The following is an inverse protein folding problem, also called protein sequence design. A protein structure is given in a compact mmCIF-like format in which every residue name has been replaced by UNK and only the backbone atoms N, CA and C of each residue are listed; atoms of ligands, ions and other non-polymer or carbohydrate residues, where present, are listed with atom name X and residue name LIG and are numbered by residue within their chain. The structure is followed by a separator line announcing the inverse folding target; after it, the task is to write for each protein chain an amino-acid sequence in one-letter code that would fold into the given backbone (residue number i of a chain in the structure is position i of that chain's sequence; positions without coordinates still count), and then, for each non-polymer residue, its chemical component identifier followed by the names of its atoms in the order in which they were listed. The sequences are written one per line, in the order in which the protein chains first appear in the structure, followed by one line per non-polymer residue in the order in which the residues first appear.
data_IF_380243203815
#
_entry.id   IF_380243203815
#
_cell.length_a   1.000
_cell.length_b   1.000
_cell.length_c   1.000
_cell.angle_alpha   90.00
_cell.angle_beta   90.00
_cell.angle_gamma   90.00
#
_symmetry.space_group_name_H-M   'P 1'
#
loop_
_entity.id
_entity.type
_entity.pdbx_description
1 polymer ?
#
# COMPACT_ATOMS: atom_id res chain seq x y z
N UNK A 1 -9.21 -21.80 6.69
CA UNK A 1 -10.89 -21.84 6.29
C UNK A 1 -11.02 -20.29 5.25
N UNK A 2 -11.80 -20.31 4.04
CA UNK A 2 -11.75 -18.58 3.60
C UNK A 2 -13.16 -18.16 3.78
N UNK A 3 -13.06 -16.83 3.90
CA UNK A 3 -14.18 -16.17 4.38
C UNK A 3 -14.25 -14.62 3.80
N UNK A 4 -14.96 -13.73 3.15
CA UNK A 4 -15.14 -12.92 2.47
C UNK A 4 -16.01 -12.10 2.40
N UNK A 5 -16.07 -10.56 2.54
CA UNK A 5 -17.12 -9.55 3.11
C UNK A 5 -17.10 -9.13 1.84
N UNK A 6 -18.35 -8.68 1.34
CA UNK A 6 -19.05 -7.56 0.22
C UNK A 6 -20.25 -7.13 0.29
N UNK A 7 -20.47 -5.96 -0.86
CA UNK A 7 -22.12 -6.08 -0.78
C UNK A 7 -23.29 -7.24 -1.24
N UNK A 8 -24.09 -7.49 -0.71
CA UNK A 8 -25.02 -8.88 -0.58
C UNK A 8 -24.90 -9.64 -1.73
N UNK A 9 -25.52 -8.65 -2.70
CA UNK A 9 -25.41 -9.72 -4.20
C UNK A 9 -24.61 -10.43 -4.25
N UNK A 10 -23.37 -9.92 -3.92
CA UNK A 10 -21.95 -10.25 -4.68
C UNK A 10 -21.16 -11.06 -3.61
N UNK A 11 -21.70 -10.85 -2.49
CA UNK A 11 -21.23 -12.55 -1.33
C UNK A 11 -21.89 -14.07 -2.00
N UNK A 12 -23.19 -13.72 -2.46
CA UNK A 12 -23.90 -15.25 -2.80
C UNK A 12 -23.11 -15.48 -4.19
N UNK A 13 -22.78 -15.14 -4.98
CA UNK A 13 -22.38 -15.12 -6.18
C UNK A 13 -20.89 -15.81 -5.92
N UNK A 14 -20.05 -15.10 -5.19
CA UNK A 14 -18.90 -15.25 -4.08
C UNK A 14 -18.75 -16.81 -3.77
N UNK A 15 -19.68 -16.78 -2.45
CA UNK A 15 -19.97 -18.03 -2.10
C UNK A 15 -20.21 -19.04 -2.91
N UNK A 16 -21.22 -19.25 -4.02
CA UNK A 16 -21.47 -20.40 -5.05
C UNK A 16 -20.56 -20.20 -6.26
N UNK A 17 -19.38 -19.20 -6.47
CA UNK A 17 -18.16 -19.72 -7.71
C UNK A 17 -17.09 -20.30 -6.92
N UNK A 18 -17.11 -20.40 -5.81
CA UNK A 18 -15.67 -20.22 -4.91
C UNK A 18 -16.13 -21.82 -3.81
N UNK A 19 -17.16 -21.84 -3.47
CA UNK A 19 -17.41 -22.58 -2.67
C UNK A 19 -16.97 -22.20 -0.90
N UNK A 20 -17.17 -20.96 -0.96
CA UNK A 20 -16.73 -20.44 0.12
C UNK A 20 -17.77 -20.81 1.45
N UNK A 21 -17.49 -21.83 2.46
CA UNK A 21 -18.20 -22.49 3.59
C UNK A 21 -19.15 -20.81 4.24
N UNK A 22 -18.59 -19.82 4.88
CA UNK A 22 -19.48 -19.07 5.31
C UNK A 22 -19.04 -17.70 4.78
N UNK A 23 -20.14 -16.71 4.83
CA UNK A 23 -19.96 -15.22 4.53
C UNK A 23 -20.27 -14.58 5.14
N UNK A 24 -20.28 -13.38 6.01
CA UNK A 24 -20.58 -12.49 6.62
C UNK A 24 -20.72 -10.64 5.98
N UNK A 25 -21.71 -9.92 6.44
CA UNK A 25 -21.72 -8.81 6.11
C UNK A 25 -21.34 -7.51 7.17
N UNK A 26 -20.41 -8.43 8.10
CA UNK A 26 -20.46 -7.28 9.36
C UNK A 26 -18.70 -8.33 9.71
N UNK A 27 -17.21 -7.43 9.38
CA UNK A 27 -16.01 -8.23 10.09
C UNK A 27 -16.37 -8.49 11.56
N UNK A 28 -16.88 -7.58 11.66
CA UNK A 28 -16.54 -8.09 13.95
C UNK A 28 -17.35 -9.56 14.33
N UNK A 29 -18.16 -9.76 13.30
CA UNK A 29 -19.03 -11.18 13.49
C UNK A 29 -18.34 -12.30 13.00
N UNK A 30 -17.55 -11.99 11.90
CA UNK A 30 -16.57 -13.42 11.35
C UNK A 30 -15.20 -12.91 12.22
N UNK A 31 -14.65 -11.62 12.71
CA UNK A 31 -13.95 -11.82 13.51
C UNK A 31 -13.83 -12.80 15.20
N UNK A 32 -15.07 -12.50 15.39
CA UNK A 32 -15.54 -12.79 16.46
C UNK A 32 -16.04 -14.87 16.64
N UNK A 33 -16.42 -15.14 15.71
CA UNK A 33 -16.75 -16.31 15.64
C UNK A 33 -16.16 -17.21 14.86
N UNK A 34 -15.02 -17.08 13.89
CA UNK A 34 -14.34 -17.91 12.99
C UNK A 34 -13.02 -18.02 13.64
N UNK A 35 -12.54 -19.08 13.89
CA UNK A 35 -11.17 -19.26 14.13
C UNK A 35 -10.17 -19.39 12.88
N UNK A 36 -9.46 -18.05 12.66
CA UNK A 36 -8.82 -17.00 11.51
C UNK A 36 -7.45 -17.18 11.69
N UNK A 37 -6.50 -18.17 10.59
CA UNK A 37 -5.16 -17.80 11.15
C UNK A 37 -4.57 -16.62 10.64
N UNK A 38 -5.52 -16.02 9.51
CA UNK A 38 -4.92 -15.02 8.43
C UNK A 38 -6.34 -14.20 7.50
N UNK A 39 -6.41 -12.66 7.95
CA UNK A 39 -7.55 -12.13 7.37
C UNK A 39 -6.95 -10.95 6.34
N UNK A 40 -7.00 -11.47 4.88
CA UNK A 40 -7.29 -10.67 3.85
C UNK A 40 -7.82 -9.43 3.66
N UNK A 41 -7.29 -8.61 3.94
CA UNK A 41 -8.17 -6.64 3.96
C UNK A 41 -8.36 -6.28 2.58
N UNK A 42 -8.95 -6.76 1.86
CA UNK A 42 -9.40 -6.39 0.18
C UNK A 42 -10.40 -4.89 -0.07
N UNK A 43 -10.79 -4.05 0.86
CA UNK A 43 -11.58 -3.41 1.06
C UNK A 43 -11.17 -2.14 0.64
N UNK A 44 -11.68 -0.56 1.07
CA UNK A 44 -11.22 0.53 0.49
C UNK A 44 -10.25 0.94 1.49
N UNK A 45 -9.44 1.94 1.16
CA UNK A 45 -8.43 2.87 1.91
C UNK A 45 -8.83 2.90 3.28
N UNK A 46 -9.90 3.97 3.66
CA UNK A 46 -10.78 4.34 4.67
C UNK A 46 -10.88 3.29 5.48
N UNK A 47 -11.27 1.87 5.04
CA UNK A 47 -11.75 0.98 5.74
C UNK A 47 -10.52 0.30 6.41
N UNK A 48 -9.34 0.35 5.76
CA UNK A 48 -8.12 -0.84 6.30
C UNK A 48 -7.80 -0.18 7.67
N UNK A 49 -7.38 1.01 7.98
CA UNK A 49 -7.57 1.33 9.38
C UNK A 49 -7.99 0.32 10.31
N UNK A 50 -9.46 0.55 10.50
CA UNK A 50 -10.37 0.06 11.64
C UNK A 50 -10.44 -1.41 11.84
N UNK A 51 -10.44 -1.88 10.51
CA UNK A 51 -10.32 -3.43 10.18
C UNK A 51 -9.49 -4.37 10.66
N UNK A 52 -7.86 -3.34 10.71
CA UNK A 52 -6.85 -3.82 10.71
C UNK A 52 -6.32 -4.13 12.41
N UNK A 53 -6.99 -2.54 13.38
CA UNK A 53 -7.12 -2.79 14.66
C UNK A 53 -7.76 -3.78 15.21
N UNK A 54 -9.03 -4.09 14.51
CA UNK A 54 -10.03 -5.35 15.10
C UNK A 54 -9.20 -6.38 14.94
N UNK A 55 -8.97 -7.29 13.93
CA UNK A 55 -7.96 -8.04 13.63
C UNK A 55 -6.90 -8.55 14.55
N UNK A 56 -6.35 -6.96 15.19
CA UNK A 56 -4.76 -7.80 16.19
C UNK A 56 -5.48 -7.54 17.35
N UNK A 57 -6.44 -7.06 17.54
CA UNK A 57 -7.19 -7.68 18.78
C UNK A 57 -7.19 -8.91 18.93
N UNK A 58 -7.54 -9.11 17.68
CA UNK A 58 -8.15 -10.71 18.33
C UNK A 58 -6.64 -12.07 17.80
N UNK A 59 -5.37 -11.52 17.52
CA UNK A 59 -4.28 -12.07 17.12
C UNK A 59 -4.47 -13.11 15.86
N UNK A 60 -5.23 -12.29 15.06
CA UNK A 60 -5.27 -12.92 13.58
C UNK A 60 -4.30 -12.26 12.63
N UNK A 61 -3.28 -12.59 11.98
CA UNK A 61 -2.50 -12.35 10.90
C UNK A 61 -3.07 -11.49 9.70
N UNK A 62 -2.69 -10.28 9.59
CA UNK A 62 -3.06 -9.53 8.68
C UNK A 62 -2.17 -9.13 6.88
N UNK A 63 -2.71 -9.37 6.16
CA UNK A 63 -2.34 -9.12 4.86
C UNK A 63 -3.15 -8.20 3.64
N UNK A 64 -2.79 -6.43 3.72
CA UNK A 64 -3.69 -5.65 3.78
C UNK A 64 -3.71 -4.80 1.75
N UNK A 65 -4.88 -4.62 0.92
CA UNK A 65 -4.22 -3.89 0.21
C UNK A 65 -3.65 -2.29 0.40
N UNK A 66 -3.40 -2.35 -0.96
CA UNK A 66 -2.92 -0.69 -1.04
C UNK A 66 -3.72 0.47 -1.39
N UNK A 67 -3.64 1.57 -0.92
CA UNK A 67 -2.74 2.34 -0.12
C UNK A 67 -2.87 1.62 1.29
N UNK A 68 -2.08 1.92 2.19
CA UNK A 68 -2.41 1.57 3.63
C UNK A 68 -3.38 1.73 4.46
N UNK A 69 -3.01 3.23 4.67
CA UNK A 69 -4.17 4.42 5.34
C UNK A 69 -3.96 5.61 4.54
N UNK A 70 -4.93 6.33 4.85
CA UNK A 70 -4.90 7.93 4.22
C UNK A 70 -4.43 8.94 5.07
N UNK A 71 -3.60 8.01 6.20
CA UNK A 71 -2.78 9.20 7.28
C UNK A 71 -1.47 8.57 7.46
N UNK A 72 -0.56 9.25 7.54
CA UNK A 72 0.86 8.19 8.32
C UNK A 72 0.24 8.02 9.88
N UNK A 73 -0.47 9.01 10.52
CA UNK A 73 -1.07 8.43 12.03
C UNK A 73 -1.47 7.72 11.92
N UNK A 74 -2.81 6.62 10.81
CA UNK A 74 -3.30 5.46 10.97
C UNK A 74 -2.26 4.98 11.04
N UNK A 75 -1.51 5.40 9.57
CA UNK A 75 -0.44 4.09 9.44
C UNK A 75 0.40 3.25 10.83
N UNK A 76 0.62 4.34 11.68
CA UNK A 76 1.48 4.09 12.68
C UNK A 76 1.01 2.81 13.43
N UNK A 77 -0.63 3.82 13.48
CA UNK A 77 -1.63 2.84 14.87
C UNK A 77 -1.71 1.73 14.16
N UNK A 78 -1.70 1.28 12.93
CA UNK A 78 -2.01 -0.11 12.41
C UNK A 78 -0.38 -0.74 12.78
N UNK A 79 0.43 -0.68 12.45
CA UNK A 79 2.36 -0.87 12.94
C UNK A 79 2.39 -1.43 14.42
N UNK A 80 1.80 0.14 15.22
CA UNK A 80 1.97 -0.53 16.55
C UNK A 80 0.96 -1.61 16.79
N UNK A 81 -0.47 -1.67 16.55
CA UNK A 81 -1.28 -2.65 16.94
C UNK A 81 -1.22 -3.96 16.61
N UNK A 82 -0.19 -4.12 15.61
CA UNK A 82 0.03 -5.30 14.81
C UNK A 82 1.42 -6.43 16.08
N UNK A 83 2.35 -5.10 16.23
CA UNK A 83 3.40 -5.44 16.50
C UNK A 83 2.90 -5.86 18.39
N UNK A 84 2.22 -4.86 19.22
CA UNK A 84 1.92 -5.43 20.06
C UNK A 84 0.98 -7.18 20.25
N UNK A 85 0.28 -7.09 19.58
CA UNK A 85 -0.40 -8.47 19.33
C UNK A 85 0.39 -9.49 18.74
N UNK A 86 1.65 -9.02 18.34
CA UNK A 86 2.67 -9.95 18.12
C UNK A 86 2.44 -10.87 16.91
N UNK A 87 1.28 -10.04 15.89
CA UNK A 87 0.95 -10.84 14.89
C UNK A 87 2.38 -10.20 13.47
N UNK A 88 1.81 -11.32 12.25
CA UNK A 88 2.41 -10.35 10.89
C UNK A 88 1.34 -9.85 10.69
N UNK A 89 1.62 -8.85 9.58
CA UNK A 89 1.15 -7.72 9.38
C UNK A 89 2.03 -7.13 7.85
N UNK A 90 1.44 -7.69 6.53
CA UNK A 90 1.99 -7.35 5.72
C UNK A 90 1.04 -5.86 4.70
N UNK A 91 1.77 -4.97 3.93
CA UNK A 91 0.94 -4.43 2.43
C UNK A 91 0.92 -5.04 1.00
N UNK A 92 0.04 -5.42 0.84
CA UNK A 92 0.08 -5.65 -0.93
C UNK A 92 0.68 -5.35 -2.03
N UNK A 93 1.69 -5.08 -1.63
CA UNK A 93 2.84 -4.74 -2.99
C UNK A 93 3.14 -5.60 -3.48
N UNK A 94 2.01 -5.92 -4.33
CA UNK A 94 2.50 -7.57 -5.04
C UNK A 94 3.63 -7.16 -6.17
N UNK A 95 3.63 -6.17 -7.01
CA UNK A 95 4.84 -5.88 -8.16
C UNK A 95 6.40 -5.88 -7.35
N UNK A 96 6.65 -5.92 -6.25
CA UNK A 96 7.60 -7.00 -5.69
C UNK A 96 8.29 -8.56 -5.92
N UNK A 97 7.36 -8.69 -6.14
CA UNK A 97 7.41 -10.44 -6.57
C UNK A 97 7.46 -10.37 -8.05
N UNK A 98 7.25 -9.56 -9.09
CA UNK A 98 6.92 -10.23 -9.91
C UNK A 98 8.36 -9.93 -10.91
N UNK A 99 8.67 -11.11 -12.07
CA UNK A 99 10.00 -11.38 -12.76
C UNK A 99 10.49 -10.68 -13.30
N UNK A 100 9.66 -9.41 -13.61
CA UNK A 100 10.28 -8.44 -14.39
C UNK A 100 11.58 -7.52 -13.01
N UNK A 101 10.75 -7.31 -11.95
CA UNK A 101 11.27 -6.68 -10.51
C UNK A 101 12.63 -7.42 -10.00
N UNK A 102 12.13 -9.01 -10.11
CA UNK A 102 13.22 -10.22 -9.57
C UNK A 102 14.27 -9.98 -10.89
N UNK A 103 13.75 -9.62 -11.76
CA UNK A 103 15.62 -9.71 -12.76
C UNK A 103 16.44 -8.16 -12.90
N UNK A 104 15.63 -7.38 -12.41
CA UNK A 104 16.05 -5.66 -12.43
C UNK A 104 16.77 -6.04 -11.05
N UNK A 105 16.77 -6.78 -9.85
CA UNK A 105 17.28 -6.52 -8.93
C UNK A 105 18.84 -7.68 -9.22
N UNK A 106 18.55 -8.90 -10.17
CA UNK A 106 19.46 -9.69 -10.28
C UNK A 106 20.50 -8.45 -10.76
N UNK A 107 20.43 -7.79 -11.73
CA UNK A 107 21.00 -7.34 -12.65
C UNK A 107 21.95 -6.64 -11.51
N UNK A 108 21.13 -5.73 -10.67
CA UNK A 108 21.96 -4.81 -9.85
C UNK A 108 22.72 -5.19 -8.39
N UNK A 109 22.21 -6.85 -8.21
CA UNK A 109 23.07 -7.66 -7.45
C UNK A 109 24.20 -8.24 -7.76
N UNK A 110 24.57 -8.73 -9.38
CA UNK A 110 25.21 -9.06 -9.99
C UNK A 110 26.07 -8.06 -10.33
N UNK A 111 25.60 -6.75 -10.27
CA UNK A 111 26.73 -5.79 -10.82
C UNK A 111 26.91 -5.57 -12.38
N UNK A 112 25.94 -6.21 -13.15
CA UNK A 112 26.09 -6.47 -14.79
C UNK A 112 25.94 -5.10 -15.28
N UNK A 113 25.12 -4.46 -14.17
CA UNK A 113 24.48 -3.12 -15.10
C UNK A 113 25.46 -1.83 -14.38
N UNK A 114 26.74 -2.39 -13.35
CA UNK A 114 27.64 -1.31 -12.91
C UNK A 114 26.18 -0.65 -11.30
N UNK A 115 26.71 0.30 -10.65
CA UNK A 115 26.26 0.99 -9.44
C UNK A 115 24.67 1.90 -10.30
N UNK A 116 23.83 1.20 -9.82
CA UNK A 116 22.86 2.66 -9.88
C UNK A 116 23.24 3.54 -9.84
N UNK A 117 22.94 5.34 -10.28
CA UNK A 117 22.93 6.30 -10.23
C UNK A 117 21.86 6.88 -10.28
N UNK A 118 20.50 6.90 -10.87
CA UNK A 118 19.22 7.42 -11.14
C UNK A 118 18.51 6.38 -11.63
N UNK A 119 16.74 6.67 -10.88
CA UNK A 119 16.08 5.71 -11.10
C UNK A 119 14.35 7.26 -11.78
N UNK A 120 14.53 6.91 -12.71
CA UNK A 120 12.95 7.70 -13.47
C UNK A 120 12.11 6.63 -13.53
N UNK A 121 11.03 7.35 -12.79
CA UNK A 121 9.37 6.51 -12.55
C UNK A 121 8.42 7.31 -13.14
N UNK A 122 7.53 6.77 -13.97
CA UNK A 122 6.64 7.37 -14.49
C UNK A 122 5.23 6.57 -14.27
N UNK A 123 4.12 7.29 -13.88
CA UNK A 123 2.57 6.69 -13.13
C UNK A 123 2.78 6.36 -14.73
N UNK A 124 1.21 5.61 -14.94
CA UNK A 124 0.32 5.10 -16.38
C UNK A 124 -0.86 6.19 -16.56
N UNK A 125 -0.48 7.49 -15.77
CA UNK A 125 -1.62 8.21 -15.56
C UNK A 125 -3.17 7.78 -15.52
N UNK A 126 -3.85 8.88 -15.62
CA UNK A 126 -4.93 9.01 -15.20
C UNK A 126 -5.81 9.77 -14.26
N UNK A 127 -5.01 9.69 -13.15
CA UNK A 127 -5.33 10.86 -11.96
C UNK A 127 -4.63 12.09 -12.09
N UNK A 128 -5.23 13.24 -11.17
CA UNK A 128 -4.46 14.10 -11.02
C UNK A 128 -2.85 13.99 -9.93
N UNK A 129 -1.99 14.83 -9.80
CA UNK A 129 -1.31 14.95 -8.75
C UNK A 129 -1.29 14.03 -7.63
N UNK A 130 -1.93 14.77 -6.48
CA UNK A 130 -1.94 14.65 -5.08
C UNK A 130 -2.88 12.81 -4.80
N UNK A 131 -3.60 12.60 -5.96
CA UNK A 131 -4.60 11.28 -6.15
C UNK A 131 -3.57 10.10 -6.95
N UNK A 132 -2.87 10.62 -8.04
CA UNK A 132 -2.33 9.73 -8.35
C UNK A 132 -1.09 9.69 -7.49
N UNK A 133 -0.94 9.91 -6.54
CA UNK A 133 -0.04 9.62 -5.17
C UNK A 133 -0.25 8.45 -4.55
N UNK A 134 -1.14 8.72 -3.84
CA UNK A 134 -2.40 8.06 -3.46
C UNK A 134 -2.31 6.58 -4.20
N UNK A 135 -2.65 6.62 -4.98
CA UNK A 135 -3.77 5.49 -5.88
C UNK A 135 -2.43 4.89 -6.45
N UNK A 136 -1.28 5.31 -7.35
CA UNK A 136 -0.48 4.90 -8.06
C UNK A 136 1.13 5.08 -7.61
N UNK A 137 1.05 6.06 -7.29
CA UNK A 137 2.41 6.66 -6.53
C UNK A 137 3.05 5.66 -5.64
N UNK A 138 1.98 4.90 -4.60
CA UNK A 138 2.45 3.88 -3.89
C UNK A 138 3.11 2.96 -4.27
N UNK A 139 2.97 2.81 -5.66
CA UNK A 139 3.36 1.37 -6.45
C UNK A 139 5.13 2.24 -6.81
N UNK A 140 4.75 3.13 -7.32
CA UNK A 140 6.19 4.17 -7.89
C UNK A 140 7.03 3.96 -6.42
N UNK A 141 6.89 4.20 -5.14
CA UNK A 141 7.93 4.52 -4.13
C UNK A 141 8.01 3.19 -3.46
N UNK A 142 7.07 2.64 -3.73
CA UNK A 142 7.48 0.95 -3.62
C UNK A 142 8.96 0.61 -4.50
N UNK A 143 8.65 0.41 -5.51
CA UNK A 143 9.83 0.10 -6.45
C UNK A 143 10.97 0.89 -6.21
N UNK A 144 10.81 2.00 -6.04
CA UNK A 144 11.99 2.63 -6.36
C UNK A 144 12.77 2.54 -4.61
N UNK A 145 11.76 2.58 -3.62
CA UNK A 145 12.49 1.57 -2.71
C UNK A 145 13.37 -0.09 -3.16
N UNK A 146 12.92 -0.56 -3.21
CA UNK A 146 12.70 -2.04 -4.11
C UNK A 146 14.33 -2.28 -4.53
N UNK A 147 14.47 -1.03 -5.54
CA UNK A 147 15.63 -0.90 -5.77
C UNK A 147 16.81 0.03 -5.38
N UNK A 148 16.68 0.88 -4.74
CA UNK A 148 17.84 2.04 -4.01
C UNK A 148 17.44 2.23 -2.60
N UNK A 149 16.90 1.43 -2.45
CA UNK A 149 16.81 0.99 -0.25
C UNK A 149 15.82 2.43 0.16
N UNK A 150 16.25 2.84 1.26
CA UNK A 150 15.31 3.80 1.48
C UNK A 150 15.46 5.19 1.57
N UNK A 151 14.45 6.28 1.48
CA UNK A 151 14.52 7.68 1.02
C UNK A 151 15.29 8.35 2.05
N UNK A 152 16.13 9.38 1.98
CA UNK A 152 17.18 9.60 2.78
C UNK A 152 16.05 11.36 3.08
N UNK A 153 15.50 11.68 1.88
CA UNK A 153 15.10 13.13 1.81
C UNK A 153 14.24 13.06 0.33
N UNK A 154 13.24 13.69 0.42
CA UNK A 154 12.54 13.86 -1.21
C UNK A 154 11.83 15.93 -1.16
N UNK A 155 12.08 16.05 -2.36
CA UNK A 155 11.52 17.00 -2.46
C UNK A 155 10.47 16.95 -3.67
N UNK A 156 9.02 17.82 -3.89
CA UNK A 156 8.11 17.72 -4.93
C UNK A 156 7.48 19.21 -4.91
N UNK A 157 7.61 19.61 -6.35
CA UNK A 157 6.46 20.45 -6.48
C UNK A 157 5.13 20.17 -7.44
N UNK A 158 3.92 20.57 -6.89
CA UNK A 158 2.79 20.38 -7.11
C UNK A 158 2.57 21.75 -8.02
N UNK A 159 1.27 21.59 -9.35
CA UNK A 159 1.20 22.45 -10.26
C UNK A 159 -0.45 22.44 -10.38
N UNK A 160 -0.99 23.81 -9.88
CA UNK A 160 -2.56 23.45 -10.70
C UNK A 160 -2.53 25.02 -11.52
N UNK A 161 -2.79 23.74 -12.81
CA UNK A 161 -2.42 24.58 -14.13
C UNK A 161 -1.06 24.55 -14.64
N UNK A 162 -0.65 26.28 -14.49
CA UNK A 162 1.01 26.88 -15.16
C UNK A 162 0.84 26.91 -13.03
N UNK A 163 0.45 27.37 -12.42
CA UNK A 163 1.14 27.99 -10.92
C UNK A 163 1.35 26.87 -9.41
N UNK A 164 1.84 27.18 -9.32
CA UNK A 164 2.37 26.55 -8.22
C UNK A 164 1.12 26.25 -6.89
N UNK A 165 1.01 24.97 -6.82
CA UNK A 165 -0.51 24.73 -6.17
C UNK A 165 -0.27 25.29 -4.44
N UNK A 166 -1.58 25.65 -4.32
CA UNK A 166 -1.31 26.15 -2.65
C UNK A 166 -2.58 25.11 -1.87
N UNK A 167 -2.72 25.85 -0.88
CA UNK A 167 -3.62 25.31 0.34
C UNK A 167 -5.15 25.00 -0.39
N UNK A 168 -5.32 26.39 -0.60
CA UNK A 168 -6.78 26.36 -1.55
C UNK A 168 -6.89 25.81 -2.72
N UNK A 169 -6.60 24.75 -3.00
CA UNK A 169 -6.40 23.73 -4.13
C UNK A 169 -6.93 22.54 -3.97
N UNK A 170 -6.91 22.25 -2.14
CA UNK A 170 -6.88 21.06 -1.51
C UNK A 170 -8.32 21.05 -1.67
N UNK A 171 -8.64 19.63 -2.44
CA UNK A 171 -9.95 18.89 -2.41
C UNK A 171 -9.97 17.81 -2.02
N UNK A 172 -11.35 17.11 -1.37
CA UNK A 172 -11.47 15.76 -1.80
C UNK A 172 -11.28 14.76 -3.22
N UNK A 173 -10.56 13.79 -3.11
CA UNK A 173 -10.56 12.83 -3.98
C UNK A 173 -11.90 13.07 -5.14
N UNK A 174 -12.70 12.64 -4.56
CA UNK A 174 -13.80 12.45 -5.13
C UNK A 174 -14.83 13.78 -5.73
N UNK A 175 -13.93 14.82 -5.29
CA UNK A 175 -14.51 16.35 -5.89
C UNK A 175 -13.62 16.42 -6.95
N UNK A 176 -12.36 16.28 -6.92
CA UNK A 176 -11.81 16.07 -8.17
C UNK A 176 -12.06 14.90 -9.57
N UNK A 177 -12.40 14.57 -9.19
CA UNK A 177 -13.25 13.27 -9.80
C UNK A 177 -13.87 11.81 -9.23
N UNK A 178 -15.31 12.39 -9.70
CA UNK A 178 -16.64 11.50 -9.22
C UNK A 178 -16.09 9.90 -8.90
N UNK A 179 -15.16 9.58 -10.57
CA UNK A 179 -15.21 8.16 -10.39
C UNK A 179 -13.99 7.31 -9.35
N UNK A 180 -13.18 8.37 -8.42
CA UNK A 180 -12.05 8.27 -8.25
C UNK A 180 -12.41 7.48 -6.80
N UNK A 181 -11.70 6.91 -6.60
CA UNK A 181 -11.59 5.79 -5.02
C UNK A 181 -11.47 7.69 -3.91
N UNK A 182 -12.13 7.02 -2.80
CA UNK A 182 -11.57 8.02 -1.62
C UNK A 182 -10.31 7.78 -1.17
N UNK A 183 -9.55 8.47 -1.83
CA UNK A 183 -8.11 8.86 -1.36
C UNK A 183 -7.86 10.33 -0.18
N UNK A 184 -9.08 10.14 0.54
CA UNK A 184 -8.44 11.50 1.11
C UNK A 184 -8.53 12.84 0.66
N UNK A 185 -7.80 13.83 1.22
CA UNK A 185 -7.86 15.35 0.77
C UNK A 185 -6.47 15.04 -0.37
N UNK A 186 -6.49 15.57 -1.42
CA UNK A 186 -5.92 15.73 -2.60
C UNK A 186 -5.45 16.66 -3.36
N UNK A 187 -4.69 17.30 -3.56
CA UNK A 187 -4.02 19.07 -4.61
C UNK A 187 -3.13 18.50 -5.47
N UNK A 188 -3.27 19.78 -6.00
CA UNK A 188 -2.52 19.76 -7.55
C UNK A 188 -2.93 18.46 -8.65
N UNK A 189 -2.76 19.32 -10.12
CA UNK A 189 -2.55 18.33 -11.12
C UNK A 189 -1.96 17.80 -11.89
N UNK A 190 -0.61 18.05 -11.81
CA UNK A 190 0.42 17.63 -11.94
C UNK A 190 1.77 17.81 -10.90
N UNK A 191 2.55 16.92 -10.78
CA UNK A 191 3.41 16.55 -9.59
C UNK A 191 4.63 16.30 -10.35
N UNK A 192 6.28 16.96 -10.11
CA UNK A 192 7.52 16.15 -10.20
C UNK A 192 8.27 15.98 -8.72
N UNK A 193 8.68 14.78 -8.36
CA UNK A 193 8.92 14.38 -7.29
C UNK A 193 10.87 14.04 -7.36
N UNK A 194 11.22 14.70 -6.68
CA UNK A 194 13.04 14.17 -6.40
C UNK A 194 13.38 13.25 -5.19
N UNK A 195 13.63 11.65 -5.21
CA UNK A 195 13.75 11.01 -4.04
C UNK A 195 15.63 11.05 -4.08
N UNK A 196 16.43 11.26 -2.96
CA UNK A 196 17.48 11.20 -2.58
C UNK A 196 17.97 10.43 -1.84
N UNK A 197 18.64 9.38 -1.82
CA UNK A 197 18.51 7.88 -1.22
C UNK A 197 19.89 7.95 -0.37
N UNK A 198 20.14 6.86 0.84
CA UNK A 198 21.57 7.44 1.07
C UNK A 198 22.37 5.88 0.97
N UNK A 199 23.39 6.09 -0.06
CA UNK A 199 23.84 4.97 -0.76
C UNK A 199 24.60 4.31 0.60
N UNK A 200 23.80 3.30 1.02
CA UNK A 200 24.65 2.52 1.78
C UNK A 200 25.21 1.32 0.98
N UNK A 201 26.36 1.28 0.44
CA UNK A 201 27.46 -0.01 -0.19
C UNK A 201 27.02 -0.99 -0.09
N UNK A 202 26.76 -1.69 -1.08
CA UNK A 202 25.67 -3.06 -0.94
C UNK A 202 26.62 -4.15 -0.22
N UNK A 203 25.55 -4.20 1.39
CA UNK A 203 26.18 -5.08 2.18
C UNK A 203 24.95 -5.55 3.14
N UNK A 204 23.81 -5.34 2.75
CA UNK A 204 23.18 -5.99 3.72
C UNK A 204 22.48 -7.29 3.46
N UNK A 205 22.18 -8.34 4.31
CA UNK A 205 21.93 -9.63 4.11
C UNK A 205 20.22 -9.48 4.23
N UNK A 206 19.55 -10.02 2.89
CA UNK A 206 18.28 -9.93 3.21
C UNK A 206 18.06 -11.52 3.70
N UNK A 207 17.17 -11.26 4.82
CA UNK A 207 16.46 -12.52 5.82
C UNK A 207 17.49 -13.60 6.49
N UNK A 208 17.61 -13.33 7.76
CA UNK A 208 18.26 -14.78 8.27
C UNK A 208 18.64 -14.15 9.98
N UNK A 209 17.34 -15.02 10.45
CA UNK A 209 18.28 -14.98 12.28
C UNK A 209 17.63 -13.98 12.89
N UNK A 210 16.32 -14.26 13.55
CA UNK A 210 15.78 -14.07 14.88
C UNK A 210 16.71 -15.03 15.64
N UNK A 211 17.54 -15.06 16.51
CA UNK A 211 18.05 -15.92 17.37
C UNK A 211 18.81 -14.93 18.56
N UNK A 212 17.75 -14.43 20.09
CA UNK A 212 18.30 -13.79 20.64
C UNK A 212 17.28 -13.41 21.62
#
# INVERSE_FOLDING_TARGET
MRHVIYGRQYLEDFQHNYQIPAIYTDYHRMLRYEDLDLVVISTQAPQHHPITLAAAQHGIHIFCEKPMALSLQEADEMVEACEEAGIRFSINHQKRASNYNSYVKQLLSSKEIGKLVLIHAYDKGGRTAGNTMMEMGTHLFDWVRCFAGDVNWASAHLNTGMDEAVVEDIKHSQEVNAWDRDAGLVVGESILLLWFYKWIACGLPFFGSATG
#
